data_IF_196085285811
#
_entry.id   IF_196085285811
#
_cell.length_a   1.000
_cell.length_b   1.000
_cell.length_c   1.000
_cell.angle_alpha   90.00
_cell.angle_beta   90.00
_cell.angle_gamma   90.00
#
_symmetry.space_group_name_H-M   'P 1'
#
loop_
_entity.id
_entity.type
_entity.pdbx_description
1 polymer ?
#
# COMPACT_ATOMS: atom_id res chain seq x y z
N UNK A 1 29.08 -13.54 11.77
CA UNK A 1 28.53 -15.15 12.17
C UNK A 1 28.60 -16.14 11.22
N UNK A 2 29.78 -16.76 10.71
CA UNK A 2 30.06 -17.92 10.03
C UNK A 2 28.95 -18.87 9.30
N UNK A 3 27.94 -18.53 8.37
CA UNK A 3 26.74 -18.89 8.13
C UNK A 3 26.83 -20.90 8.11
N UNK A 4 28.27 -20.79 7.46
CA UNK A 4 29.16 -22.29 7.28
C UNK A 4 29.17 -23.02 8.75
N UNK A 5 29.19 -22.42 9.41
CA UNK A 5 29.82 -22.83 10.81
C UNK A 5 28.33 -23.51 11.13
N UNK A 6 27.18 -22.60 11.68
CA UNK A 6 26.11 -23.17 11.72
C UNK A 6 25.53 -24.30 11.40
N UNK A 7 25.08 -24.18 9.89
CA UNK A 7 24.90 -25.64 9.12
C UNK A 7 26.07 -26.59 9.82
N UNK A 8 27.29 -26.47 9.61
CA UNK A 8 28.30 -27.66 10.39
C UNK A 8 27.77 -28.19 11.46
N UNK A 9 27.51 -27.18 12.91
CA UNK A 9 27.14 -27.25 13.86
C UNK A 9 25.67 -28.28 14.21
N UNK A 10 24.84 -28.10 13.51
CA UNK A 10 23.49 -28.45 13.12
C UNK A 10 23.49 -30.10 12.63
N UNK A 11 24.27 -29.84 11.28
CA UNK A 11 24.54 -31.54 10.71
C UNK A 11 25.38 -32.21 11.48
N UNK A 12 26.17 -31.89 12.39
CA UNK A 12 27.19 -32.61 13.50
C UNK A 12 26.22 -33.13 14.82
N UNK A 13 25.30 -32.22 15.43
CA UNK A 13 24.20 -32.40 16.54
C UNK A 13 23.30 -33.50 15.76
N UNK A 14 22.85 -33.19 14.57
CA UNK A 14 21.86 -34.80 13.85
C UNK A 14 22.51 -35.59 13.82
N UNK A 15 24.13 -35.75 13.74
CA UNK A 15 24.48 -36.58 13.53
C UNK A 15 24.71 -37.57 14.90
N UNK A 16 25.33 -37.13 15.74
CA UNK A 16 24.88 -37.38 17.12
C UNK A 16 23.71 -38.01 17.95
N UNK A 17 22.50 -37.36 17.23
CA UNK A 17 21.27 -37.65 17.53
C UNK A 17 20.82 -39.07 17.05
N UNK A 18 21.46 -39.02 16.14
CA UNK A 18 21.20 -40.39 14.91
C UNK A 18 22.01 -41.93 15.24
N UNK A 19 22.61 -41.21 15.58
CA UNK A 19 23.73 -42.31 16.51
C UNK A 19 23.60 -43.07 17.39
N UNK A 20 23.08 -41.91 18.46
CA UNK A 20 22.90 -42.46 19.66
C UNK A 20 21.11 -42.75 19.96
N UNK A 21 20.63 -42.55 19.22
CA UNK A 21 19.13 -42.76 19.34
C UNK A 21 18.46 -44.08 17.86
N UNK A 22 19.12 -44.07 17.39
CA UNK A 22 18.89 -44.93 16.30
C UNK A 22 17.42 -45.65 16.06
N UNK A 23 17.37 -46.29 17.05
CA UNK A 23 15.95 -46.92 17.11
C UNK A 23 14.66 -46.55 17.91
N UNK A 24 14.83 -45.40 19.00
CA UNK A 24 13.89 -44.22 18.74
C UNK A 24 13.48 -43.40 17.63
N UNK A 25 14.35 -42.68 17.22
CA UNK A 25 14.12 -42.21 15.76
C UNK A 25 13.66 -43.04 15.09
N UNK A 26 13.82 -43.86 14.92
CA UNK A 26 13.25 -44.70 13.26
C UNK A 26 11.99 -45.70 13.65
N UNK A 27 11.66 -45.85 15.02
CA UNK A 27 10.14 -45.93 15.47
C UNK A 27 9.31 -44.74 15.20
N UNK A 28 9.92 -43.58 16.07
CA UNK A 28 8.77 -43.07 16.17
C UNK A 28 8.59 -41.60 14.98
N UNK A 29 9.68 -41.86 14.02
CA UNK A 29 9.65 -41.05 13.25
C UNK A 29 9.98 -41.56 11.65
N UNK A 30 9.65 -41.80 11.39
CA UNK A 30 9.97 -43.10 10.28
C UNK A 30 10.56 -42.46 8.72
N UNK A 31 10.12 -41.32 8.62
CA UNK A 31 10.35 -40.21 7.68
C UNK A 31 11.78 -38.71 7.94
N UNK A 32 11.94 -38.55 9.04
CA UNK A 32 12.80 -37.84 9.84
C UNK A 32 14.16 -37.56 8.79
N UNK A 33 14.23 -38.51 7.95
CA UNK A 33 15.87 -38.35 6.84
C UNK A 33 14.82 -37.59 6.12
N UNK A 34 13.72 -37.57 5.77
CA UNK A 34 13.21 -36.97 4.74
C UNK A 34 13.01 -35.60 5.04
N UNK A 35 12.74 -35.25 6.28
CA UNK A 35 12.40 -33.48 6.82
C UNK A 35 14.04 -33.37 7.16
N UNK A 36 14.58 -34.11 7.22
CA UNK A 36 16.29 -33.05 7.80
C UNK A 36 16.59 -32.75 6.25
N UNK A 37 16.70 -33.65 5.18
CA UNK A 37 17.04 -33.56 4.12
C UNK A 37 16.11 -32.22 3.43
N UNK A 38 14.52 -31.92 3.96
CA UNK A 38 13.92 -30.80 2.77
C UNK A 38 14.30 -29.64 3.82
N UNK A 39 14.81 -29.67 5.29
CA UNK A 39 15.00 -28.53 5.98
C UNK A 39 16.89 -28.28 5.45
N UNK A 40 17.49 -28.76 4.92
CA UNK A 40 18.95 -28.63 4.46
C UNK A 40 18.76 -27.92 2.67
N UNK A 41 18.11 -28.40 2.02
CA UNK A 41 17.77 -27.95 0.75
C UNK A 41 16.49 -26.36 1.06
N UNK A 42 15.95 -26.09 1.86
CA UNK A 42 15.30 -24.85 1.86
C UNK A 42 16.40 -23.82 2.60
N UNK A 43 17.19 -24.35 3.55
CA UNK A 43 18.65 -23.59 4.43
C UNK A 43 19.68 -22.95 3.39
N UNK A 44 19.44 -24.03 2.28
CA UNK A 44 20.31 -23.67 1.53
C UNK A 44 19.91 -22.57 0.08
N UNK A 45 18.75 -22.98 -0.02
CA UNK A 45 18.04 -22.01 -0.73
C UNK A 45 17.85 -20.80 -0.45
N UNK A 46 17.52 -20.11 0.93
CA UNK A 46 17.33 -19.55 1.99
C UNK A 46 18.49 -18.57 1.64
N UNK A 47 19.86 -19.35 1.89
CA UNK A 47 20.82 -18.78 1.99
C UNK A 47 21.68 -17.89 0.70
N UNK A 48 21.39 -19.39 -0.73
CA UNK A 48 21.45 -18.32 -1.66
C UNK A 48 20.79 -17.19 -2.07
N UNK A 49 19.22 -16.82 -2.13
CA UNK A 49 19.04 -15.75 -2.12
C UNK A 49 19.20 -14.69 -1.17
N UNK A 50 19.21 -14.74 -0.33
CA UNK A 50 20.42 -13.79 0.78
C UNK A 50 21.42 -13.38 0.30
N UNK A 51 22.17 -14.31 -0.44
CA UNK A 51 24.00 -13.90 -0.88
C UNK A 51 23.43 -13.37 -2.35
N UNK A 52 23.15 -13.91 -3.52
CA UNK A 52 23.39 -13.83 -4.55
C UNK A 52 22.15 -12.41 -5.04
N UNK A 53 20.78 -12.90 -4.77
CA UNK A 53 19.74 -12.19 -4.89
C UNK A 53 19.27 -11.21 -4.40
N UNK A 54 20.34 -10.39 -3.06
CA UNK A 54 19.90 -9.35 -1.96
C UNK A 54 19.18 -8.32 -2.73
N UNK A 55 19.27 -7.74 -3.83
CA UNK A 55 17.88 -7.10 -4.79
C UNK A 55 16.76 -7.49 -4.41
N UNK A 56 16.32 -8.98 -4.86
CA UNK A 56 15.66 -8.83 -5.43
C UNK A 56 14.41 -9.69 -3.59
N UNK A 57 15.48 -9.96 -2.72
CA UNK A 57 15.06 -10.17 -0.94
C UNK A 57 14.86 -8.89 -0.50
N UNK A 58 15.15 -8.08 -0.67
CA UNK A 58 15.51 -6.38 0.34
C UNK A 58 14.40 -5.88 -0.77
N UNK A 59 13.73 -5.97 -1.89
CA UNK A 59 12.34 -5.84 -2.44
C UNK A 59 11.28 -6.28 -1.83
N UNK A 60 11.12 -7.55 -2.36
CA UNK A 60 10.24 -8.59 -1.28
C UNK A 60 9.94 -8.07 0.20
N UNK A 61 11.01 -8.10 1.14
CA UNK A 61 10.69 -7.73 2.30
C UNK A 61 10.30 -6.37 2.31
N UNK A 62 10.86 -5.41 1.79
CA UNK A 62 10.11 -3.98 1.83
C UNK A 62 8.76 -3.84 1.11
N UNK A 63 8.17 -4.41 0.03
CA UNK A 63 7.22 -4.48 0.02
C UNK A 63 6.01 -5.11 0.94
N UNK A 64 6.50 -6.56 1.98
CA UNK A 64 5.85 -7.27 2.84
C UNK A 64 5.86 -6.35 4.10
N UNK A 65 6.91 -5.23 4.29
CA UNK A 65 6.44 -4.23 5.51
C UNK A 65 5.69 -3.27 5.21
N UNK A 66 6.07 -2.57 3.88
CA UNK A 66 5.10 -1.12 3.32
C UNK A 66 3.80 -1.95 3.12
N UNK A 67 2.98 -2.70 3.00
CA UNK A 67 1.78 -3.78 2.73
C UNK A 67 1.35 -3.65 4.41
N UNK A 68 2.05 -4.14 5.05
CA UNK A 68 1.78 -4.61 6.44
C UNK A 68 1.86 -3.02 7.44
N UNK A 69 2.53 -2.06 6.85
CA UNK A 69 2.26 -0.67 7.65
C UNK A 69 1.06 0.33 7.08
N UNK A 70 0.96 -0.02 5.75
CA UNK A 70 0.02 0.44 5.26
C UNK A 70 -1.98 0.03 5.88
N UNK A 71 -2.19 1.37 6.47
CA UNK A 71 -3.30 0.50 7.37
C UNK A 71 -4.64 0.62 6.05
N UNK A 72 -5.38 -0.81 6.58
CA UNK A 72 -6.79 -1.11 5.78
C UNK A 72 -7.03 -0.53 5.01
N UNK A 73 -7.32 1.51 4.91
CA UNK A 73 -8.16 2.33 5.10
C UNK A 73 -7.81 3.68 4.30
N UNK A 74 -5.88 3.09 3.73
CA UNK A 74 -4.98 4.33 3.67
C UNK A 74 -5.78 4.65 1.80
N UNK A 75 -6.49 3.28 1.60
CA UNK A 75 -7.24 3.32 0.31
C UNK A 75 -8.05 3.80 -0.13
N UNK A 76 -8.44 4.82 1.01
CA UNK A 76 -9.54 5.44 1.07
C UNK A 76 -8.94 6.62 -0.14
N UNK A 77 -10.07 6.00 -1.50
CA UNK A 77 -9.17 6.85 -2.63
C UNK A 77 -9.73 8.40 -2.99
N UNK A 78 -9.81 9.24 -1.64
CA UNK A 78 -10.43 10.14 -1.36
C UNK A 78 -8.88 10.99 -1.21
N UNK A 79 -7.83 10.48 -0.95
CA UNK A 79 -6.39 11.13 -1.02
C UNK A 79 -5.46 11.17 -2.06
N UNK A 80 -4.79 9.66 -2.48
CA UNK A 80 -3.64 9.72 -2.91
C UNK A 80 -4.05 9.91 -4.64
N UNK A 81 -5.51 9.96 -4.86
CA UNK A 81 -6.10 9.95 -5.77
C UNK A 81 -6.21 11.73 -6.63
N UNK A 82 -6.28 13.05 -5.39
CA UNK A 82 -6.16 13.90 -5.58
C UNK A 82 -4.53 14.30 -5.74
N UNK A 83 -3.45 13.37 -5.18
CA UNK A 83 -2.19 13.92 -6.08
C UNK A 83 -1.57 13.78 -7.37
N UNK A 84 -2.25 12.34 -7.37
CA UNK A 84 -1.65 12.07 -8.63
C UNK A 84 -2.94 12.62 -10.07
N UNK A 85 -3.76 13.39 -9.52
CA UNK A 85 -4.74 14.61 -10.15
C UNK A 85 -4.17 15.67 -10.30
N UNK A 86 -3.56 16.01 -9.20
CA UNK A 86 -2.81 17.53 -8.85
C UNK A 86 -2.07 17.52 -9.43
N UNK A 87 -0.98 16.69 -9.78
CA UNK A 87 0.00 16.33 -10.43
C UNK A 87 0.39 16.25 -12.12
N UNK A 88 -1.06 16.18 -12.49
CA UNK A 88 -1.26 15.75 -13.81
C UNK A 88 -1.90 16.68 -14.87
N UNK A 89 -2.11 18.12 -13.95
CA UNK A 89 -3.46 18.63 -14.71
C UNK A 89 -4.77 18.57 -14.70
N UNK A 90 -5.27 17.65 -13.63
CA UNK A 90 -6.58 17.38 -13.23
C UNK A 90 -7.66 19.18 -12.66
N UNK A 91 -8.32 18.83 -14.06
CA UNK A 91 -9.97 19.61 -13.67
C UNK A 91 -10.66 19.25 -12.05
N UNK A 92 -10.35 20.50 -11.25
CA UNK A 92 -10.85 20.42 -9.98
C UNK A 92 -11.99 20.35 -9.96
N UNK A 93 -13.21 20.74 -11.20
CA UNK A 93 -14.30 20.78 -11.14
C UNK A 93 -15.32 19.49 -11.10
N UNK A 94 -14.84 18.19 -11.74
CA UNK A 94 -15.36 16.98 -11.66
C UNK A 94 -15.21 16.47 -10.21
N UNK A 95 -14.64 16.98 -9.24
CA UNK A 95 -14.28 16.58 -7.94
C UNK A 95 -15.12 17.01 -7.50
N UNK A 96 -14.88 18.45 -7.27
CA UNK A 96 -15.72 19.14 -6.93
C UNK A 96 -17.55 19.04 -6.90
N UNK A 97 -17.85 18.69 -7.89
CA UNK A 97 -19.12 18.05 -8.48
C UNK A 97 -19.63 17.28 -7.74
N UNK A 98 -18.76 16.23 -7.57
CA UNK A 98 -19.02 14.81 -6.95
C UNK A 98 -18.92 15.14 -5.82
N UNK A 99 -18.37 15.83 -5.12
CA UNK A 99 -18.32 16.11 -3.64
C UNK A 99 -19.56 16.37 -3.36
N UNK A 100 -20.38 17.40 -3.85
CA UNK A 100 -21.31 18.21 -3.83
C UNK A 100 -22.86 17.26 -4.64
N UNK A 101 -22.49 15.64 -4.54
CA UNK A 101 -23.80 14.87 -5.07
C UNK A 101 -24.41 15.63 -6.27
N UNK A 102 -23.67 15.78 -7.01
CA UNK A 102 -23.83 16.67 -8.33
C UNK A 102 -24.67 17.78 -8.29
N UNK A 103 -24.63 18.16 -7.84
CA UNK A 103 -25.81 19.71 -6.77
C UNK A 103 -24.72 21.09 -6.92
N UNK A 104 -25.12 22.01 -7.16
CA UNK A 104 -25.18 23.41 -7.31
C UNK A 104 -25.49 23.98 -5.96
N UNK A 105 -23.70 24.19 -5.01
CA UNK A 105 -23.88 25.09 -3.94
C UNK A 105 -25.09 25.85 -3.53
N UNK A 106 -25.12 26.80 -4.32
CA UNK A 106 -26.10 27.85 -4.26
C UNK A 106 -28.00 27.58 -5.11
N UNK A 107 -28.26 26.40 -5.59
CA UNK A 107 -29.52 26.66 -5.92
C UNK A 107 -29.39 25.04 -5.55
N UNK A 108 -29.37 23.86 -5.30
CA UNK A 108 -29.23 22.85 -5.23
C UNK A 108 -29.78 22.35 -6.33
N UNK A 109 -30.20 22.50 -7.48
CA UNK A 109 -30.09 22.16 -8.84
C UNK A 109 -29.01 21.30 -9.40
N UNK A 110 -29.46 19.88 -9.87
CA UNK A 110 -28.52 19.33 -10.44
C UNK A 110 -27.83 19.73 -11.56
N UNK A 111 -26.16 19.22 -11.64
CA UNK A 111 -25.77 19.58 -12.91
C UNK A 111 -25.86 18.61 -13.85
N UNK A 112 -26.58 18.77 -14.90
CA UNK A 112 -26.79 17.72 -16.32
C UNK A 112 -25.13 17.62 -16.80
N UNK A 113 -24.66 18.26 -16.82
CA UNK A 113 -23.52 17.98 -17.39
C UNK A 113 -22.05 18.66 -16.24
N UNK A 114 -20.97 17.85 -16.06
CA UNK A 114 -19.96 18.56 -14.78
C UNK A 114 -18.97 19.51 -15.83
N UNK A 115 -19.07 19.58 -17.10
CA UNK A 115 -18.73 20.44 -17.33
C UNK A 115 -18.89 22.54 -17.08
N UNK A 116 -20.28 22.24 -17.15
CA UNK A 116 -20.84 23.27 -17.07
C UNK A 116 -21.08 23.81 -15.73
N UNK A 117 -19.71 23.31 -14.85
CA UNK A 117 -20.00 23.85 -13.29
C UNK A 117 -18.85 24.88 -13.56
N UNK A 118 -19.02 25.83 -12.67
CA UNK A 118 -18.25 27.06 -12.69
C UNK A 118 -17.67 27.20 -11.23
N UNK A 119 -16.54 27.28 -11.35
CA UNK A 119 -15.71 27.29 -10.07
C UNK A 119 -16.00 28.66 -9.45
N UNK A 120 -16.28 28.77 -8.14
CA UNK A 120 -16.70 29.79 -7.24
C UNK A 120 -15.95 29.71 -5.85
N UNK A 121 -16.14 31.08 -4.85
CA UNK A 121 -15.56 31.07 -3.82
C UNK A 121 -16.66 31.10 -2.90
N UNK A 122 -16.96 30.17 -1.74
CA UNK A 122 -17.91 30.04 -0.80
C UNK A 122 -17.90 31.65 0.29
N UNK A 123 -16.67 32.33 0.29
CA UNK A 123 -16.82 33.31 0.35
C UNK A 123 -15.84 33.98 -0.37
N UNK A 124 -16.48 35.04 -1.08
CA UNK A 124 -15.47 36.01 -2.07
C UNK A 124 -14.31 36.34 -1.27
N UNK A 125 -13.25 36.87 -2.28
CA UNK A 125 -11.92 37.11 -1.67
C UNK A 125 -11.95 38.54 -1.19
N UNK A 126 -12.67 39.64 -2.01
CA UNK A 126 -12.95 40.70 -1.28
C UNK A 126 -14.12 40.84 0.16
N UNK A 127 -14.34 39.83 0.60
CA UNK A 127 -15.07 39.81 1.63
C UNK A 127 -14.67 38.84 2.88
N UNK A 128 -13.07 38.76 3.41
CA UNK A 128 -12.20 37.87 4.05
C UNK A 128 -11.74 36.83 3.31
N UNK A 129 -12.56 36.25 2.52
CA UNK A 129 -12.21 34.52 1.85
C UNK A 129 -11.14 34.49 1.64
N UNK A 130 -10.45 33.16 1.76
CA UNK A 130 -9.02 33.13 1.05
C UNK A 130 -8.95 31.98 0.14
N UNK A 131 -7.94 32.00 -0.37
CA UNK A 131 -7.72 31.08 -1.40
C UNK A 131 -7.28 29.82 -1.13
N UNK A 132 -7.72 29.07 -0.10
CA UNK A 132 -7.73 27.73 0.68
C UNK A 132 -8.92 26.33 0.18
N UNK A 133 -8.64 25.63 -0.56
CA UNK A 133 -9.24 24.79 -1.17
C UNK A 133 -10.60 23.96 -0.17
N UNK A 134 -10.82 24.52 0.61
CA UNK A 134 -12.18 24.95 1.28
C UNK A 134 -12.72 26.01 1.40
N UNK A 135 -12.67 26.42 0.77
CA UNK A 135 -13.66 27.79 0.53
C UNK A 135 -13.95 27.64 -1.12
N UNK A 136 -13.51 26.91 -1.90
CA UNK A 136 -13.94 26.33 -3.49
C UNK A 136 -15.19 25.98 -3.55
N UNK A 137 -15.98 26.20 -4.44
CA UNK A 137 -17.07 25.33 -4.83
C UNK A 137 -17.76 25.31 -6.11
N UNK A 138 -19.17 24.36 -6.38
CA UNK A 138 -19.25 24.30 -7.84
C UNK A 138 -20.23 24.94 -7.61
N UNK A 139 -20.48 25.97 -8.79
CA UNK A 139 -21.80 26.55 -8.81
C UNK A 139 -22.27 27.17 -10.24
N UNK A 140 -23.77 26.99 -10.95
CA UNK A 140 -24.15 26.88 -11.74
C UNK A 140 -23.76 28.28 -12.64
N UNK A 141 -24.05 28.61 -14.16
CA UNK A 141 -23.44 29.35 -14.77
C UNK A 141 -24.37 30.85 -14.56
N UNK A 142 -25.78 30.26 -14.07
CA UNK A 142 -26.40 31.71 -13.82
C UNK A 142 -26.37 32.23 -12.44
N UNK A 143 -25.56 31.15 -11.21
CA UNK A 143 -25.59 31.32 -10.20
C UNK A 143 -24.46 32.16 -9.48
N UNK A 144 -23.32 31.74 -10.90
CA UNK A 144 -21.58 32.34 -10.65
C UNK A 144 -21.88 33.90 -11.07
N UNK A 145 -23.09 34.52 -11.79
CA UNK A 145 -22.85 35.80 -12.07
C UNK A 145 -23.32 36.39 -10.95
N UNK A 146 -23.78 35.45 -9.61
CA UNK A 146 -24.33 36.91 -8.67
C UNK A 146 -22.75 36.12 -7.06
N UNK A 147 -21.72 36.08 -7.66
CA UNK A 147 -20.73 35.69 -6.83
C UNK A 147 -19.43 35.93 -6.93
N UNK A 148 -19.60 37.13 -7.88
CA UNK A 148 -18.26 38.30 -8.41
C UNK A 148 -17.59 39.12 -7.31
#
# INVERSE_FOLDING_TARGET
MNWYTTLFVVCLVYYILYRYFLEQLSERFPNHLYYFGGFLIVYLLLWYLVNYEYSFVHKTMRNIYDTTQEPLYSHTSAGNNSDYYYANNGDIKPMLVNRQAHRCYKCSNLFMNPEEAVLSYKIPLQHGGKNEPHNLVAVCPTCSQFLS
#
